data_IF_794470618315
#
_entry.id   IF_794470618315
#
_cell.length_a   1.000
_cell.length_b   1.000
_cell.length_c   1.000
_cell.angle_alpha   90.00
_cell.angle_beta   90.00
_cell.angle_gamma   90.00
#
_symmetry.space_group_name_H-M   'P 1'
#
loop_
_entity.id
_entity.type
_entity.pdbx_description
1 polymer ?
#
# COMPACT_ATOMS: atom_id res chain seq x y z
N UNK A 1 42.84 -1.59 2.84
CA UNK A 1 41.32 -0.96 3.51
C UNK A 1 40.42 -2.01 2.83
N UNK A 2 39.99 -3.03 3.25
CA UNK A 2 38.89 -3.84 2.71
C UNK A 2 37.43 -3.41 3.00
N UNK A 3 36.78 -2.41 1.64
CA UNK A 3 35.60 -2.24 1.90
C UNK A 3 34.73 -3.04 1.43
N UNK A 4 34.48 -3.14 2.39
CA UNK A 4 33.09 -4.49 2.76
C UNK A 4 31.70 -4.35 2.21
N UNK A 5 32.13 -4.53 0.43
CA UNK A 5 30.65 -4.06 -0.28
C UNK A 5 28.89 -5.04 0.73
N UNK A 6 28.36 -3.77 1.45
CA UNK A 6 27.45 -4.26 2.00
C UNK A 6 26.13 -4.66 1.23
N UNK A 7 26.02 -6.24 0.81
CA UNK A 7 24.74 -6.82 0.24
C UNK A 7 24.02 -6.62 0.53
N UNK A 8 23.38 -5.63 -0.25
CA UNK A 8 21.91 -4.78 -0.24
C UNK A 8 20.95 -6.66 -0.23
N UNK A 9 20.38 -6.73 1.18
CA UNK A 9 19.89 -7.50 1.22
C UNK A 9 18.38 -7.43 1.05
N UNK A 10 18.11 -8.21 -0.30
CA UNK A 10 16.69 -8.68 -0.87
C UNK A 10 15.52 -8.65 0.25
N UNK A 11 14.90 -7.38 0.25
CA UNK A 11 13.55 -7.51 1.61
C UNK A 11 12.78 -8.92 0.52
N UNK A 12 12.06 -9.56 1.55
CA UNK A 12 10.98 -11.10 0.72
C UNK A 12 10.18 -10.21 0.69
N UNK A 13 8.96 -10.63 -0.13
CA UNK A 13 7.81 -9.79 -0.75
C UNK A 13 7.00 -9.88 0.48
N UNK A 14 6.74 -11.05 1.53
CA UNK A 14 5.41 -10.87 2.71
C UNK A 14 6.02 -9.78 3.83
N UNK A 15 7.55 -9.99 4.13
CA UNK A 15 7.74 -8.37 4.89
C UNK A 15 7.77 -7.27 4.26
N UNK A 16 7.74 -6.92 3.51
CA UNK A 16 7.36 -5.40 2.24
C UNK A 16 5.44 -5.70 2.39
N UNK A 17 4.94 -6.36 2.15
CA UNK A 17 3.29 -5.78 2.44
C UNK A 17 3.20 -5.76 3.95
N UNK A 18 3.84 -6.57 5.07
CA UNK A 18 3.27 -6.42 6.10
C UNK A 18 3.89 -4.93 6.46
N UNK A 19 4.55 -4.42 5.85
CA UNK A 19 5.43 -3.04 6.27
C UNK A 19 4.61 -1.87 6.00
N UNK A 20 4.30 -2.16 4.41
CA UNK A 20 2.91 -1.20 3.51
C UNK A 20 1.76 -1.35 4.48
N UNK A 21 1.75 -2.35 4.69
CA UNK A 21 0.13 -2.56 5.58
C UNK A 21 0.16 -1.48 7.18
N UNK A 22 1.50 -1.79 7.67
CA UNK A 22 1.48 -1.06 8.86
C UNK A 22 1.60 0.26 8.52
N UNK A 23 2.47 1.08 7.56
CA UNK A 23 2.50 2.26 7.04
C UNK A 23 1.10 2.51 6.90
N UNK A 24 0.21 2.38 6.17
CA UNK A 24 -1.25 2.72 5.33
C UNK A 24 -2.34 2.47 6.45
N UNK A 25 -2.39 2.01 7.30
CA UNK A 25 -3.40 1.43 8.87
C UNK A 25 -3.85 2.21 9.25
N UNK A 26 -4.73 2.89 9.04
CA UNK A 26 -5.08 3.75 10.46
C UNK A 26 -6.33 3.53 10.92
N UNK A 27 -6.77 2.05 10.51
CA UNK A 27 -7.60 1.15 10.98
C UNK A 27 -8.83 1.79 10.19
N UNK A 28 -10.09 1.21 10.81
CA UNK A 28 -12.03 0.88 10.32
C UNK A 28 -12.28 2.21 10.87
N UNK A 29 -11.48 4.10 10.93
CA UNK A 29 -12.10 4.77 10.94
C UNK A 29 -13.29 5.24 9.86
N UNK A 30 -14.53 5.78 10.53
CA UNK A 30 -15.38 6.02 9.67
C UNK A 30 -16.58 5.22 9.13
N UNK A 31 -16.39 3.85 9.18
CA UNK A 31 -16.96 2.84 8.58
C UNK A 31 -18.48 3.02 8.88
N UNK A 32 -18.66 3.16 10.62
CA UNK A 32 -20.01 3.07 11.42
C UNK A 32 -20.30 3.94 10.46
N UNK A 33 -20.05 5.15 10.37
CA UNK A 33 -20.41 6.41 9.81
C UNK A 33 -21.02 6.30 8.49
N UNK A 34 -20.52 5.74 7.33
CA UNK A 34 -20.22 5.17 6.04
C UNK A 34 -21.67 4.21 6.07
N UNK A 35 -22.09 3.28 7.28
CA UNK A 35 -22.92 2.70 7.48
C UNK A 35 -24.01 2.94 7.53
N UNK A 36 -24.26 3.59 8.44
CA UNK A 36 -25.52 4.50 9.17
C UNK A 36 -25.50 5.43 7.97
N UNK A 37 -24.87 5.60 7.01
CA UNK A 37 -25.63 7.24 6.22
C UNK A 37 -25.95 6.52 5.25
N UNK A 38 -25.02 5.65 4.42
CA UNK A 38 -25.12 5.21 3.31
C UNK A 38 -25.55 3.31 3.08
N UNK A 39 -26.28 2.73 3.73
CA UNK A 39 -27.04 1.92 4.18
C UNK A 39 -25.27 0.59 4.06
N UNK A 40 -25.70 -0.64 4.62
CA UNK A 40 -24.54 -1.33 4.56
C UNK A 40 -24.25 -2.01 3.52
N UNK A 41 -25.16 -2.41 2.36
CA UNK A 41 -25.34 -2.75 0.78
C UNK A 41 -24.28 -1.70 -0.15
N UNK A 42 -24.61 -0.22 -0.03
CA UNK A 42 -23.92 0.50 -0.50
C UNK A 42 -22.43 0.76 -0.26
N UNK A 43 -22.23 0.87 0.83
CA UNK A 43 -20.90 0.80 1.86
C UNK A 43 -19.76 -0.43 1.31
N UNK A 44 -20.40 -1.57 1.29
CA UNK A 44 -19.84 -2.53 0.83
C UNK A 44 -19.54 -2.48 -0.66
N UNK A 45 -20.20 -2.17 -1.37
CA UNK A 45 -19.42 -2.06 -2.54
C UNK A 45 -18.93 -1.01 -3.03
N UNK A 46 -19.33 0.16 -2.17
CA UNK A 46 -17.63 1.25 -2.28
C UNK A 46 -16.62 0.52 -2.02
N UNK A 47 -16.54 -0.22 -0.92
CA UNK A 47 -15.34 -0.65 0.17
C UNK A 47 -14.74 -1.83 -1.21
N UNK A 48 -15.31 -2.10 -2.00
CA UNK A 48 -14.87 -3.12 -3.04
C UNK A 48 -14.24 -2.61 -4.66
N UNK A 49 -15.15 -1.58 -4.81
CA UNK A 49 -14.36 -0.52 -6.05
C UNK A 49 -13.93 0.32 -6.09
N UNK A 50 -13.74 1.09 -4.70
CA UNK A 50 -12.42 2.28 -4.68
C UNK A 50 -11.03 1.39 -4.61
N UNK A 51 -11.14 0.84 -3.73
CA UNK A 51 -9.29 -0.39 -4.22
C UNK A 51 -8.86 -0.36 -5.60
N UNK A 52 -10.14 -0.89 -6.56
CA UNK A 52 -10.11 -1.29 -7.67
C UNK A 52 -10.05 -0.34 -8.59
N UNK A 53 -10.61 0.79 -8.65
CA UNK A 53 -10.64 2.15 -9.19
C UNK A 53 -9.55 3.19 -9.24
N UNK A 54 -9.23 3.12 -8.00
CA UNK A 54 -8.37 4.26 -7.54
C UNK A 54 -7.07 3.64 -6.68
N UNK A 55 -6.74 2.67 -6.13
CA UNK A 55 -5.81 2.31 -5.12
C UNK A 55 -4.58 1.28 -6.53
N UNK A 56 -5.30 0.58 -7.33
CA UNK A 56 -4.97 -0.11 -7.95
C UNK A 56 -3.85 0.64 -9.20
N UNK A 57 -4.45 1.43 -10.14
CA UNK A 57 -3.83 2.12 -11.11
C UNK A 57 -2.76 3.10 -10.07
N UNK A 58 -2.94 3.51 -8.65
CA UNK A 58 -2.03 4.75 -8.04
C UNK A 58 -0.95 3.51 -7.40
N UNK A 59 -0.99 2.03 -7.54
CA UNK A 59 -0.01 1.08 -6.88
C UNK A 59 0.86 1.20 -7.98
N UNK A 60 0.80 0.85 -9.50
CA UNK A 60 1.13 1.13 -10.42
C UNK A 60 1.92 2.00 -11.00
N UNK A 61 1.11 3.42 -10.68
CA UNK A 61 2.60 4.66 -10.76
C UNK A 61 3.32 4.70 -9.88
N UNK A 62 3.09 3.91 -8.69
CA UNK A 62 3.72 4.25 -7.37
C UNK A 62 5.44 3.51 -7.53
N UNK A 63 4.94 1.77 -7.86
CA UNK A 63 5.52 0.98 -8.77
C UNK A 63 6.67 1.52 -9.63
N UNK A 64 5.96 1.56 -10.61
CA UNK A 64 7.06 2.61 -11.84
C UNK A 64 7.89 4.08 -11.28
N UNK A 65 7.38 4.51 -10.43
CA UNK A 65 8.30 5.64 -10.23
C UNK A 65 9.63 5.29 -9.14
N UNK A 66 9.22 4.24 -8.25
CA UNK A 66 9.96 3.57 -7.20
C UNK A 66 10.76 3.01 -8.08
N UNK A 67 10.65 2.17 -9.05
CA UNK A 67 11.63 1.45 -10.24
C UNK A 67 12.28 2.30 -10.61
N UNK A 68 12.37 3.59 -10.85
CA UNK A 68 12.89 4.76 -11.31
C UNK A 68 14.14 5.11 -10.95
N UNK A 69 14.28 5.24 -9.50
CA UNK A 69 15.08 5.49 -8.33
C UNK A 69 15.85 4.25 -7.73
N UNK A 70 16.76 3.29 -7.74
CA UNK A 70 17.02 2.50 -7.10
C UNK A 70 18.49 2.45 -6.52
N UNK A 71 18.56 3.90 -6.47
CA UNK A 71 20.05 4.10 -6.03
C UNK A 71 20.29 5.78 -5.39
N UNK A 72 20.56 6.15 -4.26
CA UNK A 72 21.03 7.01 -3.60
C UNK A 72 22.37 6.49 -3.39
N UNK A 73 23.33 7.27 -4.43
CA UNK A 73 24.65 7.63 -4.49
C UNK A 73 24.65 8.37 -3.51
#
# INVERSE_FOLDING_TARGET
>A
MEETVEKKKKVKLVPMIFLMYMFISGGSFGLEDMIGGAGPGISLIILIVLPIIWAYPYGLVCTELGAKYPEFN
#
